data_IF_806988069612
#
_entry.id   IF_806988069612
#
_cell.length_a   1.000
_cell.length_b   1.000
_cell.length_c   1.000
_cell.angle_alpha   90.00
_cell.angle_beta   90.00
_cell.angle_gamma   90.00
#
_symmetry.space_group_name_H-M   'P 1'
#
loop_
_entity.id
_entity.type
_entity.pdbx_description
1 polymer ?
#
# COMPACT_ATOMS: atom_id res chain seq x y z
N UNK A 1 31.91 5.66 3.68
CA UNK A 1 31.55 4.41 3.05
C UNK A 1 31.86 3.16 3.63
N UNK A 2 30.50 3.20 4.51
CA UNK A 2 30.33 1.68 5.04
C UNK A 2 30.44 0.42 3.67
N UNK A 3 31.80 0.24 4.30
CA UNK A 3 31.49 -1.23 2.92
C UNK A 3 30.34 -2.21 3.05
N UNK A 4 29.74 -2.01 2.21
CA UNK A 4 28.39 -3.07 1.77
C UNK A 4 28.75 -4.02 1.39
N UNK A 5 29.11 -5.04 2.04
CA UNK A 5 29.65 -6.55 1.80
C UNK A 5 28.38 -7.08 1.30
N UNK A 6 28.16 -7.71 0.04
CA UNK A 6 27.13 -8.60 -0.43
C UNK A 6 27.05 -9.88 0.71
N UNK A 7 26.24 -10.27 1.09
CA UNK A 7 25.77 -11.67 1.40
C UNK A 7 23.99 -12.28 0.84
N UNK A 8 24.03 -13.94 0.26
CA UNK A 8 23.11 -13.91 0.12
C UNK A 8 22.34 -14.61 1.06
N UNK A 9 21.27 -14.06 1.29
CA UNK A 9 19.84 -14.90 1.99
C UNK A 9 18.50 -14.92 1.94
N UNK A 10 18.13 -16.25 1.53
CA UNK A 10 17.27 -16.77 1.10
C UNK A 10 15.94 -16.59 2.13
N UNK A 11 14.74 -15.60 2.31
CA UNK A 11 13.70 -15.36 2.56
C UNK A 11 12.52 -16.01 2.62
N UNK A 12 11.82 -16.70 3.19
CA UNK A 12 10.44 -17.76 3.08
C UNK A 12 9.57 -17.05 3.48
N UNK A 13 9.21 -15.89 2.86
CA UNK A 13 7.70 -14.59 2.96
C UNK A 13 6.60 -15.52 3.04
N UNK A 14 5.51 -14.88 3.78
CA UNK A 14 4.12 -14.78 3.32
C UNK A 14 3.61 -13.61 2.77
N UNK A 15 3.28 -13.16 1.99
CA UNK A 15 2.97 -11.68 1.10
C UNK A 15 1.75 -11.65 0.62
N UNK A 16 0.70 -11.04 1.13
CA UNK A 16 -0.98 -10.70 0.80
C UNK A 16 -1.56 -12.74 0.44
N UNK A 17 -1.05 -13.78 1.40
CA UNK A 17 -1.22 -14.34 1.78
C UNK A 17 -0.46 -15.64 0.65
N UNK A 18 0.42 -15.28 -0.07
CA UNK A 18 0.95 -15.90 -1.22
C UNK A 18 2.46 -16.02 -0.38
N UNK A 19 2.68 -17.61 -0.03
CA UNK A 19 4.20 -18.00 0.34
C UNK A 19 5.22 -17.42 -1.15
N UNK A 20 6.19 -16.71 -0.94
CA UNK A 20 7.39 -16.11 -1.32
C UNK A 20 8.39 -16.55 -1.44
N UNK A 21 9.58 -16.53 -2.09
CA UNK A 21 10.84 -16.36 -1.52
C UNK A 21 11.83 -15.30 -2.37
N UNK A 22 12.04 -14.89 -1.64
CA UNK A 22 12.85 -13.44 -1.71
C UNK A 22 14.75 -13.95 -1.63
N UNK A 23 15.28 -13.22 -2.42
CA UNK A 23 16.78 -13.73 -1.92
C UNK A 23 17.46 -11.84 -2.04
N UNK A 24 17.44 -11.78 -0.78
CA UNK A 24 18.45 -10.36 -0.28
C UNK A 24 19.80 -10.38 -0.71
N UNK A 25 20.68 -9.81 -1.26
CA UNK A 25 22.14 -9.35 -1.40
C UNK A 25 22.77 -8.18 -0.59
N UNK A 26 21.91 -7.15 0.57
CA UNK A 26 22.32 -6.01 1.00
C UNK A 26 21.61 -6.45 2.93
N UNK A 27 21.18 -7.10 2.92
CA UNK A 27 20.48 -7.24 4.81
C UNK A 27 19.80 -6.07 4.73
N UNK A 28 19.41 -4.95 3.97
CA UNK A 28 17.91 -4.01 4.13
C UNK A 28 16.54 -4.94 4.00
N UNK A 29 16.86 -5.76 2.83
CA UNK A 29 15.54 -6.80 2.79
C UNK A 29 14.92 -7.49 4.11
N UNK A 30 15.98 -8.09 4.88
CA UNK A 30 16.21 -8.84 5.99
C UNK A 30 15.73 -8.16 6.81
N UNK A 31 15.96 -6.67 7.36
CA UNK A 31 15.71 -5.94 7.82
C UNK A 31 13.95 -5.64 7.90
N UNK A 32 13.49 -5.44 6.77
CA UNK A 32 11.80 -4.91 6.55
C UNK A 32 11.34 -6.24 6.66
N UNK A 33 11.52 -7.37 5.74
CA UNK A 33 10.94 -8.43 5.80
C UNK A 33 10.86 -9.61 7.28
N UNK A 34 11.48 -9.02 7.70
CA UNK A 34 11.58 -9.95 9.36
C UNK A 34 9.99 -10.02 10.02
N UNK A 35 9.13 -8.60 9.93
CA UNK A 35 7.89 -9.57 10.29
C UNK A 35 6.95 -10.19 9.12
N UNK A 36 7.65 -10.52 8.19
CA UNK A 36 6.77 -11.42 7.22
C UNK A 36 7.42 -12.70 6.78
N UNK A 37 7.99 -12.95 7.25
CA UNK A 37 8.58 -14.17 7.46
C UNK A 37 7.55 -15.51 7.68
N UNK A 38 7.64 -16.51 6.84
CA UNK A 38 6.97 -17.44 6.87
C UNK A 38 7.18 -18.27 7.79
N UNK A 39 6.38 -18.28 8.82
CA UNK A 39 6.30 -18.88 10.74
C UNK A 39 5.91 -20.16 10.53
N UNK A 40 5.06 -20.58 9.39
CA UNK A 40 4.08 -21.82 9.14
C UNK A 40 4.80 -22.87 8.66
N UNK A 41 6.38 -22.55 8.18
CA UNK A 41 7.51 -23.50 7.32
C UNK A 41 6.95 -24.33 6.58
N UNK A 42 6.01 -24.69 5.90
CA UNK A 42 5.59 -26.03 5.26
C UNK A 42 4.95 -25.67 3.91
N UNK A 43 4.82 -24.13 3.48
CA UNK A 43 4.33 -23.97 2.23
C UNK A 43 5.54 -23.92 1.51
N UNK A 44 5.62 -24.63 0.08
CA UNK A 44 6.97 -24.14 -0.95
C UNK A 44 6.13 -22.59 -1.48
N UNK A 45 7.32 -21.96 -1.82
CA UNK A 45 6.92 -20.64 -2.54
C UNK A 45 6.78 -20.71 -4.23
N UNK A 46 5.47 -19.82 -3.90
CA UNK A 46 4.50 -19.95 -5.20
C UNK A 46 5.83 -19.53 -6.45
N UNK A 47 6.62 -18.59 -6.06
CA UNK A 47 7.55 -18.27 -6.84
C UNK A 47 8.83 -17.56 -6.25
N UNK A 48 9.78 -17.13 -7.01
CA UNK A 48 11.13 -16.59 -5.87
C UNK A 48 11.31 -15.40 -6.99
N UNK A 49 12.14 -14.30 -6.44
CA UNK A 49 12.40 -12.76 -6.66
C UNK A 49 13.80 -12.60 -6.34
N UNK A 50 14.32 -12.04 -6.60
CA UNK A 50 15.97 -11.49 -6.67
C UNK A 50 16.46 -10.40 -7.37
N UNK A 51 16.71 -9.57 -6.98
CA UNK A 51 17.73 -8.28 -7.76
C UNK A 51 18.90 -8.64 -8.46
N UNK A 52 18.70 -9.03 -9.89
CA UNK A 52 20.16 -9.18 -11.01
C UNK A 52 20.54 -7.77 -10.99
N UNK A 53 21.91 -7.72 -11.05
CA UNK A 53 22.51 -6.71 -11.36
C UNK A 53 21.84 -5.70 -12.38
N UNK A 54 21.52 -6.27 -13.54
CA UNK A 54 20.26 -5.01 -14.21
C UNK A 54 19.24 -4.57 -13.99
N UNK A 55 18.85 -5.40 -12.81
CA UNK A 55 17.58 -4.68 -11.84
C UNK A 55 18.59 -3.31 -11.15
N UNK A 56 19.13 -3.70 -10.60
CA UNK A 56 19.79 -2.65 -9.91
C UNK A 56 20.24 -1.44 -11.01
N UNK A 57 20.51 -1.42 -11.92
CA UNK A 57 20.98 -0.44 -12.76
C UNK A 57 20.05 0.03 -13.68
N UNK A 58 18.68 -0.23 -13.82
CA UNK A 58 17.37 0.15 -13.97
C UNK A 58 17.09 1.05 -12.61
N UNK A 59 17.53 0.35 -11.77
CA UNK A 59 16.37 1.49 -10.83
C UNK A 59 17.72 2.44 -10.30
N UNK A 60 19.13 1.99 -10.46
CA UNK A 60 20.14 3.40 -10.34
C UNK A 60 19.92 4.90 -11.55
N UNK A 61 19.57 4.43 -12.82
CA UNK A 61 19.16 4.81 -13.57
C UNK A 61 18.12 6.12 -13.63
N UNK A 62 16.84 5.57 -12.23
CA UNK A 62 15.78 6.42 -11.68
C UNK A 62 16.15 7.12 -11.03
N UNK A 63 17.00 6.68 -10.10
CA UNK A 63 17.21 7.59 -8.42
C UNK A 63 19.00 6.97 -8.46
N UNK A 64 19.74 7.94 -8.75
CA UNK A 64 20.82 7.48 -8.46
C UNK A 64 21.45 8.18 -7.13
N UNK A 65 20.94 8.80 -6.38
CA UNK A 65 21.64 9.14 -5.35
C UNK A 65 21.16 7.98 -4.07
N UNK A 66 20.42 6.86 -4.11
CA UNK A 66 20.31 6.13 -3.26
C UNK A 66 21.12 4.68 -3.45
N UNK A 67 21.38 3.97 -2.18
CA UNK A 67 22.54 3.22 -2.38
C UNK A 67 22.15 1.61 -2.86
N UNK A 68 22.80 0.44 -2.81
CA UNK A 68 22.10 -0.41 -3.19
C UNK A 68 21.66 -1.33 -2.70
N UNK A 69 21.56 -1.30 -1.21
CA UNK A 69 20.81 -1.71 -0.45
C UNK A 69 18.83 -1.42 -0.62
N UNK A 70 19.08 0.04 -1.34
CA UNK A 70 17.73 0.48 -1.19
C UNK A 70 17.29 0.55 -2.27
N UNK A 71 18.32 0.55 -3.52
CA UNK A 71 18.00 0.23 -4.96
C UNK A 71 17.40 -1.55 -5.62
N UNK A 72 18.02 -2.20 -4.20
CA UNK A 72 17.50 -3.48 -4.10
C UNK A 72 16.56 -4.04 -4.03
N UNK A 73 15.99 -2.95 -2.54
CA UNK A 73 14.62 -3.24 -2.08
C UNK A 73 13.89 -2.84 -2.97
N UNK A 74 13.40 -1.38 -4.11
CA UNK A 74 12.54 -0.80 -5.06
C UNK A 74 12.82 -2.03 -6.36
N UNK A 75 14.00 -2.85 -6.48
CA UNK A 75 14.01 -3.81 -7.64
C UNK A 75 13.26 -5.06 -7.53
N UNK A 76 13.08 -5.75 -5.90
CA UNK A 76 12.40 -7.03 -5.48
C UNK A 76 11.11 -6.44 -5.34
N UNK A 77 10.77 -4.92 -4.76
CA UNK A 77 9.32 -4.75 -4.44
C UNK A 77 8.68 -4.75 -6.43
N UNK A 78 9.32 -4.02 -6.98
CA UNK A 78 8.71 -4.35 -8.48
C UNK A 78 8.75 -5.47 -9.11
N UNK A 79 9.91 -6.41 -8.68
CA UNK A 79 9.25 -7.83 -9.46
C UNK A 79 7.88 -8.57 -8.93
N UNK A 80 7.95 -8.42 -7.59
CA UNK A 80 6.97 -8.62 -6.81
C UNK A 80 5.73 -8.15 -6.92
N UNK A 81 5.57 -7.05 -7.60
CA UNK A 81 4.35 -6.28 -7.96
C UNK A 81 3.81 -6.82 -9.73
N UNK A 82 4.78 -7.49 -10.63
CA UNK A 82 5.08 -7.43 -11.68
C UNK A 82 4.35 -9.03 -11.76
N UNK A 83 4.44 -10.43 -10.75
CA UNK A 83 4.34 -11.45 -10.01
C UNK A 83 3.09 -11.53 -9.27
N UNK A 84 2.94 -10.51 -8.55
CA UNK A 84 1.45 -10.95 -7.70
C UNK A 84 0.40 -10.19 -8.95
N UNK A 85 0.35 -9.13 -9.87
CA UNK A 85 -0.99 -8.82 -10.55
C UNK A 85 -1.25 -10.36 -11.48
N UNK A 86 -0.75 -11.49 -11.83
CA UNK A 86 -1.33 -12.30 -11.97
C UNK A 86 -2.46 -13.11 -10.74
N UNK A 87 -1.69 -13.42 -10.29
CA UNK A 87 -2.65 -13.72 -8.72
C UNK A 87 -3.37 -12.96 -8.15
N UNK A 88 -3.85 -11.71 -8.84
CA UNK A 88 -5.09 -11.03 -8.58
C UNK A 88 -4.84 -10.28 -7.13
N UNK A 89 -3.53 -9.75 -7.25
CA UNK A 89 -2.51 -8.90 -6.04
C UNK A 89 -2.30 -7.63 -7.09
N UNK A 90 -2.70 -6.48 -6.57
CA UNK A 90 -1.83 -5.02 -7.13
C UNK A 90 -1.16 -4.25 -5.77
N UNK A 91 -0.35 -3.60 -6.52
CA UNK A 91 0.49 -2.49 -5.47
C UNK A 91 -0.08 -1.24 -5.68
N UNK A 92 -0.81 -1.23 -4.23
CA UNK A 92 -1.18 0.33 -4.29
C UNK A 92 -1.04 1.67 -3.26
N UNK A 93 -0.47 2.91 -4.14
CA UNK A 93 0.14 3.71 -3.70
C UNK A 93 -0.64 4.45 -2.61
N UNK A 94 -0.69 4.46 -1.30
CA UNK A 94 -1.45 5.04 -0.73
C UNK A 94 -0.97 4.61 0.95
N UNK A 95 -1.80 5.60 1.74
CA UNK A 95 -1.68 5.16 2.85
C UNK A 95 -2.93 4.43 3.57
N UNK A 96 -3.04 3.81 4.27
CA UNK A 96 -4.18 2.47 4.70
C UNK A 96 -3.92 2.35 5.92
N UNK A 97 -5.43 2.97 6.24
CA UNK A 97 -5.89 2.92 8.21
C UNK A 97 -6.85 1.92 7.98
N UNK A 98 -6.53 1.06 9.32
CA UNK A 98 -7.67 0.09 9.79
C UNK A 98 -8.15 0.57 10.82
N UNK A 99 -9.63 0.49 11.33
CA UNK A 99 -10.16 0.91 11.97
C UNK A 99 -11.35 -0.38 11.98
N UNK A 100 -11.74 -0.45 13.01
CA UNK A 100 -13.12 -1.52 13.31
C UNK A 100 -12.97 -2.57 12.62
N UNK A 101 -11.91 -2.89 11.73
CA UNK A 101 -11.78 -4.37 11.42
C UNK A 101 -11.96 -4.34 9.97
N UNK A 102 -11.97 -2.74 9.49
CA UNK A 102 -11.51 -2.58 7.89
C UNK A 102 -10.50 -1.66 7.82
N UNK A 103 -10.43 -1.56 6.36
CA UNK A 103 -9.27 -1.04 5.85
C UNK A 103 -10.25 0.61 4.88
N UNK A 104 -9.55 1.37 5.41
CA UNK A 104 -9.49 2.60 4.52
C UNK A 104 -8.22 3.36 4.23
N UNK A 105 -8.24 3.45 2.10
CA UNK A 105 -7.02 3.90 1.47
C UNK A 105 -7.30 5.31 1.67
N UNK A 106 -6.86 5.90 1.53
CA UNK A 106 -5.89 7.37 1.60
C UNK A 106 -4.86 7.50 0.31
N UNK A 107 -5.49 7.61 -1.16
CA UNK A 107 -4.46 7.45 -1.77
C UNK A 107 -4.49 9.58 -2.37
N UNK A 108 -3.40 9.61 -3.17
CA UNK A 108 -3.09 10.76 -4.04
C UNK A 108 -1.72 10.76 -4.16
N UNK A 109 -1.77 11.71 -5.07
CA UNK A 109 0.24 12.01 -6.00
C UNK A 109 1.19 12.31 -4.15
N UNK A 110 2.38 11.53 -4.81
CA UNK A 110 3.60 12.16 -3.85
C UNK A 110 3.46 13.58 -3.20
N UNK A 111 3.47 13.47 -1.90
CA UNK A 111 3.61 15.20 -1.54
C UNK A 111 2.26 15.73 -0.97
N UNK A 112 1.23 15.50 -1.67
CA UNK A 112 -0.18 15.70 -1.46
C UNK A 112 -0.48 16.07 -0.04
N UNK A 113 0.14 14.86 0.69
CA UNK A 113 -0.48 14.52 2.51
C UNK A 113 -0.94 13.35 3.31
N UNK A 114 -0.89 12.17 1.89
CA UNK A 114 -1.69 10.64 2.66
C UNK A 114 -1.16 10.73 3.78
N UNK A 115 -0.14 10.47 4.41
CA UNK A 115 0.30 10.57 5.02
C UNK A 115 0.38 11.36 6.57
N UNK A 116 -0.14 12.89 6.40
CA UNK A 116 -0.22 13.86 7.59
C UNK A 116 -1.86 14.02 7.64
N UNK A 117 -3.19 13.33 6.29
CA UNK A 117 -4.40 12.88 7.04
C UNK A 117 -4.19 11.74 7.45
N UNK A 118 -3.22 10.43 7.39
CA UNK A 118 -3.21 9.22 8.16
C UNK A 118 -3.26 9.26 9.56
N UNK A 119 -1.86 10.17 9.91
CA UNK A 119 -1.50 10.72 11.13
C UNK A 119 -2.91 11.69 12.10
N UNK A 120 -3.33 12.14 10.91
CA UNK A 120 -4.92 13.02 12.01
C UNK A 120 -5.60 12.40 12.18
N UNK A 121 -5.98 11.18 11.23
CA UNK A 121 -6.84 9.75 11.81
C UNK A 121 -6.06 9.24 13.29
N UNK A 122 -4.68 8.86 13.09
CA UNK A 122 -4.19 8.52 14.10
C UNK A 122 -4.20 9.57 15.31
N UNK A 123 -4.21 10.73 15.36
CA UNK A 123 -4.05 11.54 16.70
C UNK A 123 -6.04 11.58 17.23
N UNK A 124 -7.34 11.36 16.59
CA UNK A 124 -8.44 11.57 16.35
C UNK A 124 -8.96 10.26 16.47
N UNK A 125 -8.33 9.19 16.17
CA UNK A 125 -9.41 7.87 16.70
C UNK A 125 -8.47 6.92 17.21
N UNK A 126 -6.96 7.10 16.91
CA UNK A 126 -6.14 5.97 17.76
C UNK A 126 -6.42 5.43 19.24
N UNK A 127 -7.09 5.86 19.94
CA UNK A 127 -7.83 5.53 21.14
C UNK A 127 -9.46 4.92 20.81
N UNK A 128 -9.67 4.77 19.16
CA UNK A 128 -11.09 4.25 19.57
C UNK A 128 -10.62 3.34 18.11
N UNK A 129 -9.03 3.02 18.27
CA UNK A 129 -8.36 1.65 17.78
C UNK A 129 -8.14 1.67 15.67
N UNK A 130 -7.58 3.05 15.46
CA UNK A 130 -7.67 3.39 14.43
C UNK A 130 -6.17 3.15 13.90
N UNK A 131 -5.10 2.39 13.02
CA UNK A 131 -4.02 2.03 13.05
C UNK A 131 -3.25 2.09 11.59
N UNK A 132 -2.54 2.15 11.32
CA UNK A 132 -1.80 2.31 10.01
C UNK A 132 -1.27 0.79 9.45
N UNK A 133 -2.59 0.40 8.38
CA UNK A 133 -1.96 -0.97 7.96
C UNK A 133 -0.92 -0.81 7.04
N UNK A 134 -0.50 0.13 6.51
CA UNK A 134 0.56 0.24 5.63
C UNK A 134 1.06 1.90 5.07
N UNK A 135 1.86 2.58 5.09
CA UNK A 135 2.08 3.87 5.15
C UNK A 135 2.36 4.39 3.63
N UNK A 136 2.64 3.79 2.54
CA UNK A 136 3.32 4.12 1.37
C UNK A 136 2.56 2.67 0.51
N UNK A 137 2.76 1.64 0.24
CA UNK A 137 2.55 0.64 -0.97
C UNK A 137 2.15 -0.94 -0.69
N UNK A 138 0.78 -0.62 0.28
CA UNK A 138 -0.34 -2.12 0.71
C UNK A 138 -0.05 -2.50 -0.36
N UNK A 139 -0.47 -4.23 -0.60
CA UNK A 139 -0.61 -4.93 -1.33
C UNK A 139 -2.66 -5.24 -1.26
N UNK A 140 -3.20 -4.65 -2.48
CA UNK A 140 -4.75 -5.09 -2.46
C UNK A 140 -4.88 -6.78 -3.25
N UNK A 141 -5.73 -7.62 -2.37
CA UNK A 141 -6.19 -8.82 -3.04
C UNK A 141 -7.56 -8.73 -3.69
N UNK A 142 -7.52 -8.29 -4.91
CA UNK A 142 -9.01 -8.42 -5.62
C UNK A 142 -9.73 -9.36 -5.91
N UNK A 143 -9.77 -10.49 -5.76
CA UNK A 143 -10.65 -11.48 -6.24
C UNK A 143 -11.50 -11.47 -7.23
N UNK A 144 -11.82 -12.70 -7.93
CA UNK A 144 -12.96 -12.72 -8.79
C UNK A 144 -14.18 -12.74 -8.07
N UNK A 145 -14.25 -13.18 -6.74
CA UNK A 145 -15.35 -13.13 -5.96
C UNK A 145 -14.79 -12.72 -4.54
N UNK A 146 -16.11 -12.03 -4.22
CA UNK A 146 -15.48 -11.81 -2.53
C UNK A 146 -15.40 -10.13 -2.59
N UNK A 147 -14.80 -9.86 -1.52
CA UNK A 147 -14.31 -8.63 -0.70
C UNK A 147 -13.07 -8.30 -1.27
N UNK A 148 -12.60 -7.20 -1.74
CA UNK A 148 -11.14 -6.23 -1.41
C UNK A 148 -10.59 -6.18 -0.49
N UNK A 149 -9.53 -6.90 -0.48
CA UNK A 149 -8.62 -7.22 0.98
C UNK A 149 -7.22 -6.27 1.01
N UNK A 150 -7.02 -5.52 1.90
CA UNK A 150 -5.59 -4.66 2.03
C UNK A 150 -4.85 -5.60 2.84
N UNK A 151 -3.50 -5.89 2.23
CA UNK A 151 -2.72 -5.83 3.20
C UNK A 151 -1.07 -4.94 3.58
N UNK A 152 -0.66 -5.34 4.92
CA UNK A 152 0.63 -4.48 5.11
C UNK A 152 1.39 -5.37 4.52
N UNK A 153 2.90 -4.21 4.15
CA UNK A 153 4.22 -4.96 3.18
C UNK A 153 4.71 -4.71 4.03
N UNK A 154 6.50 -4.96 3.82
CA UNK A 154 7.44 -4.80 4.06
C UNK A 154 8.13 -3.05 3.51
N UNK A 155 7.34 -2.39 2.71
CA UNK A 155 7.53 -0.96 2.06
C UNK A 155 6.38 -0.21 2.18
N UNK A 156 6.58 0.42 3.76
CA UNK A 156 5.90 1.32 4.65
C UNK A 156 6.45 2.79 3.86
N UNK A 157 7.38 2.87 3.36
CA UNK A 157 7.70 4.39 2.78
C UNK A 157 8.84 4.79 4.07
N UNK A 158 8.64 6.22 3.88
CA UNK A 158 9.97 6.67 4.91
C UNK A 158 8.96 7.09 6.50
N UNK A 159 8.34 6.97 6.94
CA UNK A 159 7.32 6.70 7.96
C UNK A 159 7.63 5.56 8.69
N UNK A 160 8.11 4.78 8.20
CA UNK A 160 7.94 3.35 9.05
C UNK A 160 6.55 2.66 9.12
N UNK A 161 5.81 3.07 9.00
CA UNK A 161 4.05 2.86 9.64
C UNK A 161 3.29 1.59 8.75
N UNK A 162 3.43 0.61 9.60
CA UNK A 162 3.01 -0.58 9.42
C UNK A 162 3.07 -1.77 9.75
N UNK A 163 2.12 -2.88 9.76
CA UNK A 163 2.66 -4.51 10.39
C UNK A 163 2.02 -5.09 9.30
N UNK A 164 2.27 -6.68 9.91
CA UNK A 164 1.71 -7.60 8.96
C UNK A 164 0.60 -8.06 9.32
N UNK A 165 -0.53 -7.59 8.68
CA UNK A 165 -1.99 -7.84 8.90
C UNK A 165 -2.60 -7.72 7.61
N UNK A 166 -4.28 -7.89 7.76
CA UNK A 166 -4.76 -7.51 6.33
C UNK A 166 -6.39 -7.21 7.10
N UNK A 167 -6.96 -6.33 6.28
CA UNK A 167 -8.27 -5.70 6.59
C UNK A 167 -9.61 -5.93 4.92
N UNK A 168 -10.81 -6.30 5.26
CA UNK A 168 -11.35 -6.16 4.13
C UNK A 168 -11.25 -4.22 3.84
N UNK A 169 -11.00 -4.19 2.27
CA UNK A 169 -10.76 -2.86 1.97
C UNK A 169 -12.21 -2.24 1.84
N UNK A 170 -12.61 -1.16 2.97
CA UNK A 170 -14.23 -0.66 2.86
C UNK A 170 -14.51 1.14 2.07
N UNK A 171 -13.03 1.06 1.82
CA UNK A 171 -13.18 2.87 0.94
C UNK A 171 -11.95 3.09 1.02
N UNK A 172 -11.62 4.28 -0.42
CA UNK A 172 -10.80 4.61 -0.92
C UNK A 172 -11.50 6.21 -1.02
N UNK A 173 -10.48 7.20 -0.65
CA UNK A 173 -10.50 8.37 -0.26
C UNK A 173 -8.81 9.27 -1.31
N UNK A 174 -9.45 9.49 -2.83
CA UNK A 174 -8.24 10.13 -3.51
C UNK A 174 -8.55 12.01 -2.78
N UNK A 175 -7.33 12.11 -2.18
CA UNK A 175 -7.17 13.41 -1.64
C UNK A 175 -6.58 14.45 -2.19
N UNK A 176 -7.02 15.83 -2.57
CA UNK A 176 -5.95 16.85 -2.90
C UNK A 176 -5.90 18.32 -1.79
N UNK A 177 -5.44 19.16 -1.72
CA UNK A 177 -5.36 20.18 -1.16
C UNK A 177 -6.47 20.88 -1.18
N UNK A 178 -7.14 21.56 -0.76
CA UNK A 178 -8.07 22.82 -0.79
C UNK A 178 -8.42 23.39 0.90
N UNK A 179 -8.46 25.04 0.78
CA UNK A 179 -8.71 25.50 2.25
C UNK A 179 -9.56 25.33 3.11
N UNK A 180 -10.60 24.57 2.10
CA UNK A 180 -11.99 23.84 2.75
C UNK A 180 -12.31 22.57 2.86
N UNK A 181 -12.70 21.79 3.62
CA UNK A 181 -12.97 20.79 3.61
C UNK A 181 -14.52 20.35 2.47
N UNK A 182 -14.31 19.32 1.90
CA UNK A 182 -15.31 19.12 1.22
C UNK A 182 -15.23 17.15 0.52
N UNK A 183 -16.10 16.52 0.55
CA UNK A 183 -16.04 15.06 -0.16
C UNK A 183 -17.21 14.71 -0.98
N UNK A 184 -16.76 14.16 -1.98
CA UNK A 184 -18.47 13.80 -2.95
C UNK A 184 -18.09 12.42 -3.18
N UNK A 185 -18.81 11.56 -3.34
CA UNK A 185 -18.56 10.06 -3.98
C UNK A 185 -18.38 9.84 -5.79
N UNK A 186 -17.27 9.20 -6.03
CA UNK A 186 -17.28 9.37 -7.58
C UNK A 186 -18.26 8.26 -8.08
N UNK A 187 -18.28 8.28 -9.30
CA UNK A 187 -18.49 6.99 -10.21
C UNK A 187 -17.31 6.18 -10.73
N UNK A 188 -17.81 4.90 -11.03
CA UNK A 188 -16.64 3.87 -11.16
C UNK A 188 -16.13 4.92 -12.63
N UNK A 189 -16.58 5.71 -13.61
CA UNK A 189 -16.08 5.66 -14.74
C UNK A 189 -15.33 6.94 -14.22
N UNK A 190 -15.37 7.80 -13.32
CA UNK A 190 -14.75 9.17 -12.95
C UNK A 190 -13.63 9.05 -12.06
N UNK A 191 -13.55 7.43 -11.40
CA UNK A 191 -12.70 6.70 -10.26
C UNK A 191 -11.68 6.34 -11.01
N UNK A 192 -11.41 5.71 -12.42
CA UNK A 192 -10.70 4.66 -12.72
C UNK A 192 -9.44 5.43 -12.97
N UNK A 193 -9.02 7.00 -13.94
CA UNK A 193 -7.71 7.30 -14.13
C UNK A 193 -7.26 8.01 -12.55
N UNK A 194 -7.80 8.38 -11.36
CA UNK A 194 -7.28 8.28 -10.60
C UNK A 194 -6.63 7.07 -9.34
N UNK A 195 -7.40 6.06 -9.83
CA UNK A 195 -7.15 4.90 -9.17
C UNK A 195 -6.13 4.04 -9.68
N UNK A 196 -6.09 3.82 -11.37
CA UNK A 196 -4.77 3.96 -12.19
C UNK A 196 -3.71 4.24 -12.04
N UNK A 197 -3.80 5.83 -11.57
CA UNK A 197 -2.07 6.23 -11.13
C UNK A 197 -1.97 5.99 -10.17
N UNK A 198 -2.82 5.28 -9.34
CA UNK A 198 -1.79 4.98 -7.79
C UNK A 198 -1.64 3.70 -7.66
N UNK A 199 -1.71 2.50 -9.04
CA UNK A 199 -1.83 1.26 -9.31
C UNK A 199 -0.18 0.97 -9.98
N UNK A 200 0.37 0.10 -9.49
CA UNK A 200 2.11 -0.49 -10.11
C UNK A 200 1.04 -1.12 -11.92
N UNK A 201 1.40 -0.51 -12.40
CA UNK A 201 1.43 -1.31 -13.74
C UNK A 201 2.21 -1.82 -14.51
N UNK A 202 2.52 -3.03 -14.67
CA UNK A 202 3.68 -3.75 -15.35
C UNK A 202 3.88 -3.05 -17.29
N UNK A 203 4.22 -2.59 -17.55
CA UNK A 203 3.55 -2.23 -18.57
C UNK A 203 4.50 -2.19 -20.09
N UNK A 204 5.79 -2.93 -19.90
CA UNK A 204 6.39 -4.07 -20.67
C UNK A 204 6.02 -5.57 -20.73
N UNK A 205 4.81 -5.88 -20.18
CA UNK A 205 4.19 -6.96 -19.65
C UNK A 205 2.69 -7.06 -19.94
N UNK A 206 2.17 -7.08 -21.31
CA UNK A 206 0.73 -7.07 -21.43
C UNK A 206 -0.38 -7.60 -20.88
N UNK A 207 -0.01 -8.87 -20.77
CA UNK A 207 -0.81 -10.02 -19.72
C UNK A 207 -0.98 -9.54 -18.32
N UNK A 208 0.41 -8.74 -17.69
CA UNK A 208 0.50 -8.17 -16.09
C UNK A 208 -0.40 -6.73 -16.40
N UNK A 209 -0.49 -6.35 -17.80
CA UNK A 209 -1.18 -5.25 -17.47
C UNK A 209 -2.54 -5.20 -17.56
N UNK A 210 -3.18 -6.12 -18.17
CA UNK A 210 -4.53 -6.55 -18.45
C UNK A 210 -5.17 -7.07 -16.59
N UNK A 211 -4.27 -7.62 -16.13
CA UNK A 211 -4.42 -8.47 -14.87
C UNK A 211 -4.29 -7.05 -14.24
N UNK A 212 -3.96 -6.48 -13.57
CA UNK A 212 -4.08 -5.36 -13.24
C UNK A 212 -5.35 -4.29 -13.87
N UNK A 213 -5.84 -4.16 -14.66
CA UNK A 213 -6.89 -3.25 -15.23
C UNK A 213 -8.37 -4.44 -14.72
N UNK A 214 -8.21 -5.62 -15.36
CA UNK A 214 -9.04 -6.82 -14.53
C UNK A 214 -9.53 -6.27 -12.45
N UNK A 215 -8.37 -6.44 -12.25
CA UNK A 215 -8.44 -6.05 -10.57
C UNK A 215 -9.09 -4.59 -10.16
N UNK A 216 -8.50 -3.61 -11.32
CA UNK A 216 -9.23 -1.95 -11.09
C UNK A 216 -10.42 -2.54 -11.27
N UNK A 217 -11.22 -2.74 -12.54
CA UNK A 217 -12.47 -2.91 -12.99
C UNK A 217 -13.43 -3.26 -11.66
N UNK A 218 -12.66 -4.69 -11.13
CA UNK A 218 -13.29 -5.60 -9.96
C UNK A 218 -13.60 -4.78 -8.72
N UNK A 219 -12.60 -3.93 -8.31
CA UNK A 219 -12.11 -3.18 -7.28
C UNK A 219 -13.21 -1.78 -7.42
N UNK A 220 -13.10 -1.17 -8.29
CA UNK A 220 -14.36 0.12 -8.76
C UNK A 220 -15.88 -0.46 -8.84
N UNK A 221 -16.45 -1.35 -8.99
CA UNK A 221 -17.59 -1.94 -8.48
C UNK A 221 -17.67 -2.33 -7.47
N UNK A 222 -16.55 -2.82 -6.57
CA UNK A 222 -17.15 -3.11 -5.15
C UNK A 222 -16.49 -1.89 -4.02
N UNK A 223 -15.91 -1.30 -4.19
CA UNK A 223 -15.49 -0.65 -3.35
C UNK A 223 -15.58 0.91 -3.63
N UNK A 224 -16.14 1.51 -2.70
CA UNK A 224 -16.80 3.22 -3.13
C UNK A 224 -15.46 4.07 -2.97
N UNK A 225 -15.15 4.78 -3.79
CA UNK A 225 -14.36 5.63 -4.24
C UNK A 225 -14.76 7.26 -3.89
N UNK A 226 -14.00 7.92 -3.00
CA UNK A 226 -14.47 9.69 -3.05
C UNK A 226 -13.16 10.12 -3.34
N UNK A 227 -13.89 11.50 -3.97
CA UNK A 227 -12.46 12.11 -3.98
C UNK A 227 -12.49 13.39 -2.90
N UNK A 228 -11.79 13.90 -2.54
CA UNK A 228 -11.72 14.96 -0.96
C UNK A 228 -10.55 15.80 -1.33
N UNK A 229 -11.37 17.29 -1.31
CA UNK A 229 -10.30 18.47 -0.77
C UNK A 229 -10.28 18.35 0.33
N UNK A 230 -9.77 18.84 0.72
CA UNK A 230 -8.76 19.16 2.39
C UNK A 230 -7.50 19.82 2.63
N UNK A 231 -7.85 20.23 4.18
CA UNK A 231 -6.56 21.10 4.58
C UNK A 231 -6.04 20.18 5.77
N UNK A 232 -5.22 20.41 6.95
CA UNK A 232 -5.20 19.64 8.23
C UNK A 232 -5.48 20.26 9.65
N UNK A 233 -6.95 20.02 8.98
CA UNK A 233 -7.46 20.04 9.92
C UNK A 233 -8.39 19.27 11.05
N UNK A 234 -9.23 19.24 12.28
CA UNK A 234 -9.95 18.03 12.70
C UNK A 234 -11.20 17.81 11.81
N UNK A 235 -11.60 19.11 11.01
CA UNK A 235 -12.54 18.99 10.07
C UNK A 235 -12.18 17.72 8.96
N UNK A 236 -11.31 17.60 8.48
CA UNK A 236 -10.48 16.83 7.49
C UNK A 236 -11.02 15.18 8.01
N UNK A 237 -10.86 15.14 9.31
CA UNK A 237 -10.95 13.63 9.89
C UNK A 237 -12.44 13.59 9.88
N UNK A 238 -13.13 14.43 10.16
CA UNK A 238 -14.83 14.21 10.84
C UNK A 238 -15.48 14.07 8.96
N UNK A 239 -14.84 14.83 7.92
CA UNK A 239 -15.44 14.55 6.90
C UNK A 239 -15.38 13.53 6.27
N UNK A 240 -14.03 12.64 6.45
CA UNK A 240 -13.76 11.58 5.41
C UNK A 240 -13.96 10.77 6.29
N UNK A 241 -13.76 10.32 7.45
CA UNK A 241 -14.72 9.75 8.96
C UNK A 241 -15.75 9.19 8.38
N UNK A 242 -16.94 10.14 8.23
CA UNK A 242 -18.33 10.23 8.39
C UNK A 242 -18.44 9.38 6.72
N UNK A 243 -17.86 10.26 5.65
CA UNK A 243 -18.47 9.66 4.47
C UNK A 243 -17.67 8.48 4.09
N UNK A 244 -16.42 7.65 5.01
CA UNK A 244 -16.19 6.26 4.63
C UNK A 244 -16.80 5.31 5.21
N UNK A 245 -16.92 5.81 6.77
CA UNK A 245 -17.63 4.61 7.45
C UNK A 245 -18.93 4.64 7.82
N UNK A 246 -19.74 5.75 7.00
CA UNK A 246 -21.34 5.96 7.51
C UNK A 246 -21.41 6.14 8.86
N UNK A 247 -20.62 6.35 9.65
CA UNK A 247 -20.82 6.71 11.39
C UNK A 247 -20.22 8.06 11.85
N UNK A 248 -21.75 8.97 12.28
CA UNK A 248 -21.00 9.99 13.12
C UNK A 248 -20.18 10.05 13.88
N UNK A 249 -19.00 11.18 13.41
CA UNK A 249 -18.18 11.95 14.01
C UNK A 249 -17.95 11.94 15.46
N UNK A 250 -18.06 11.29 16.72
CA UNK A 250 -17.98 11.84 17.90
C UNK A 250 -17.24 12.99 18.78
N UNK A 251 -16.13 13.05 17.52
CA UNK A 251 -15.31 14.06 18.39
C UNK A 251 -14.19 13.18 19.18
N UNK A 252 -13.18 14.15 19.46
CA UNK A 252 -11.74 13.13 20.41
C UNK A 252 -13.01 14.04 21.52
N UNK A 253 -12.91 13.07 22.60
CA UNK A 253 -13.33 13.42 24.13
C UNK A 253 -11.42 13.46 24.25
N UNK A 254 -11.02 14.77 24.41
CA UNK A 254 -9.61 15.27 25.69
C UNK A 254 -10.40 15.34 26.45
N UNK A 255 -10.44 14.29 27.49
CA UNK A 255 -9.38 15.15 29.00
C UNK A 255 -9.16 15.97 29.22
N UNK A 256 -9.48 17.28 29.59
CA UNK A 256 -8.31 18.18 29.50
C UNK A 256 -7.80 17.70 31.18
#
# INVERSE_FOLDING_TARGET
MRNEQEHETALKLRLADIPVQVTSRYGMLEKICLPYVDGRGDAEPLFAVRASDADLDFERAMAPEFSNPYLESCAVHRALAERFASHERIVFHSCMVEYAGRAYAFAAPSGTGKSTHARLWMQHLGDAGAKVLNGDKPFLHVPQEGAAVAYGCPWTGKEGWGYNGSAPLAGICVLHQAPTCSIERLDPAGAVELIMRQCYVPRENPAGTLAVLGCVDRLLTRVPVWSMGCDISEDAVRTSFEALTGTEYAGCSCNK
#
